data_IF_839043801663
#
_entry.id   IF_839043801663
#
_cell.length_a   1.000
_cell.length_b   1.000
_cell.length_c   1.000
_cell.angle_alpha   90.00
_cell.angle_beta   90.00
_cell.angle_gamma   90.00
#
_symmetry.space_group_name_H-M   'P 1'
#
loop_
_entity.id
_entity.type
_entity.pdbx_description
1 polymer ?
#
# COMPACT_ATOMS: atom_id res chain seq x y z
N UNK A 1 10.56 10.31 -8.39
CA UNK A 1 10.55 11.49 -7.49
C UNK A 1 9.29 11.29 -6.84
N UNK A 2 9.28 11.06 -5.44
CA UNK A 2 7.42 11.42 -5.12
C UNK A 2 7.47 13.02 -4.45
N UNK A 3 6.60 13.54 -5.03
CA UNK A 3 5.96 14.90 -4.33
C UNK A 3 5.05 14.76 -3.61
N UNK A 4 4.99 15.59 -2.56
CA UNK A 4 4.12 15.55 -1.59
C UNK A 4 2.75 15.95 -2.05
N UNK A 5 1.89 15.21 -1.47
CA UNK A 5 0.66 16.09 -1.86
C UNK A 5 -0.15 17.59 -1.97
N UNK A 6 -0.19 17.59 -3.28
CA UNK A 6 -1.24 19.44 -3.52
C UNK A 6 -2.16 19.24 -2.37
N UNK A 7 -2.65 18.68 -2.37
CA UNK A 7 -4.70 18.74 -1.86
C UNK A 7 -3.95 18.51 -0.22
N UNK A 8 -4.82 19.62 0.65
CA UNK A 8 -5.22 19.08 1.92
C UNK A 8 -5.97 17.45 2.14
N UNK A 9 -5.69 17.01 3.76
CA UNK A 9 -6.38 15.86 3.62
C UNK A 9 -7.85 16.23 3.65
N UNK A 10 -8.74 17.34 3.96
CA UNK A 10 -10.06 17.64 3.95
C UNK A 10 -10.68 17.88 2.61
N UNK A 11 -9.34 18.11 1.65
CA UNK A 11 -10.26 17.89 0.49
C UNK A 11 -10.95 17.12 -0.28
N UNK A 12 -12.12 16.99 -1.05
CA UNK A 12 -12.99 15.97 -1.57
C UNK A 12 -11.86 14.99 -2.83
N UNK A 13 -11.17 15.89 -3.31
CA UNK A 13 -10.08 15.11 -4.25
C UNK A 13 -9.07 14.48 -3.87
N UNK A 14 -8.48 14.44 -2.19
CA UNK A 14 -7.26 14.31 -1.98
C UNK A 14 -6.77 12.46 -1.99
N UNK A 15 -7.98 11.74 -1.97
CA UNK A 15 -8.14 10.65 -2.28
C UNK A 15 -7.55 10.12 -4.06
N UNK A 16 -8.45 10.81 -4.62
CA UNK A 16 -8.12 10.83 -5.96
C UNK A 16 -6.64 11.17 -6.35
N UNK A 17 -6.05 12.26 -5.81
CA UNK A 17 -4.62 12.70 -6.24
C UNK A 17 -4.15 11.50 -5.25
N UNK A 18 -3.91 11.13 -4.65
CA UNK A 18 -3.09 10.14 -3.65
C UNK A 18 -3.41 8.50 -4.88
N UNK A 19 -4.14 8.01 -6.19
CA UNK A 19 -4.69 7.65 -6.68
C UNK A 19 -3.84 7.60 -7.93
N UNK A 20 -3.36 8.88 -8.33
CA UNK A 20 -3.08 9.37 -9.62
C UNK A 20 -1.95 9.23 -9.04
N UNK A 21 -1.52 9.15 -7.87
CA UNK A 21 0.16 9.30 -7.82
C UNK A 21 0.84 8.09 -7.71
N UNK A 22 0.08 6.89 -7.36
CA UNK A 22 0.24 5.66 -7.20
C UNK A 22 -0.52 4.91 -8.51
N UNK A 23 -0.81 5.07 -9.63
CA UNK A 23 -1.57 4.71 -10.62
C UNK A 23 -0.43 4.15 -11.37
N UNK A 24 0.52 4.36 -11.59
CA UNK A 24 1.78 3.77 -12.56
C UNK A 24 2.51 2.35 -12.10
N UNK A 25 2.78 2.83 -10.93
CA UNK A 25 3.30 2.16 -9.70
C UNK A 25 2.59 0.69 -9.47
N UNK A 26 1.02 0.79 -9.27
CA UNK A 26 0.27 -0.07 -8.92
C UNK A 26 0.11 -0.93 -10.46
N UNK A 27 -0.20 -0.72 -11.31
CA UNK A 27 -0.32 -0.77 -12.99
C UNK A 27 1.18 -1.26 -12.94
N UNK A 28 2.53 -1.48 -12.43
CA UNK A 28 3.49 -1.84 -12.74
C UNK A 28 3.33 -3.61 -11.70
N UNK A 29 3.10 -3.66 -10.63
CA UNK A 29 2.85 -4.57 -9.58
C UNK A 29 2.15 -5.67 -10.29
N UNK A 30 1.21 -5.60 -11.26
CA UNK A 30 0.39 -6.43 -11.79
C UNK A 30 0.88 -6.77 -13.16
N UNK A 31 1.61 -6.47 -13.92
CA UNK A 31 2.01 -6.36 -14.67
C UNK A 31 3.71 -7.15 -14.76
N UNK A 32 4.44 -6.92 -13.65
CA UNK A 32 5.61 -7.81 -13.19
C UNK A 32 5.25 -9.18 -12.67
N UNK A 33 3.76 -9.13 -12.07
CA UNK A 33 3.33 -10.71 -11.97
C UNK A 33 2.99 -11.23 -13.42
N UNK A 34 2.26 -11.08 -14.32
CA UNK A 34 2.03 -11.61 -15.49
C UNK A 34 3.09 -11.65 -16.13
N UNK A 35 4.49 -11.29 -16.13
CA UNK A 35 5.77 -11.16 -16.79
C UNK A 35 6.23 -12.26 -16.31
N UNK A 36 6.12 -12.56 -14.90
CA UNK A 36 6.43 -13.86 -14.02
C UNK A 36 5.81 -15.57 -14.43
N UNK A 37 4.87 -15.69 -15.38
CA UNK A 37 4.26 -16.26 -15.82
C UNK A 37 2.36 -16.41 -14.73
N UNK A 38 2.13 -15.58 -14.42
CA UNK A 38 0.54 -15.73 -13.51
C UNK A 38 -0.25 -15.35 -14.98
N UNK A 39 -1.50 -16.20 -14.38
CA UNK A 39 -2.61 -15.36 -15.25
C UNK A 39 -3.16 -13.77 -14.98
N UNK A 40 -4.04 -13.46 -15.97
CA UNK A 40 -4.35 -12.02 -15.27
C UNK A 40 -5.27 -12.42 -14.33
N UNK A 41 -6.29 -13.00 -14.52
CA UNK A 41 -7.04 -13.91 -13.30
C UNK A 41 -6.52 -13.70 -11.97
N UNK A 42 -5.49 -14.44 -11.90
CA UNK A 42 -4.96 -14.21 -10.40
C UNK A 42 -4.59 -13.37 -10.20
N UNK A 43 -3.75 -12.52 -11.23
CA UNK A 43 -2.90 -11.26 -10.62
C UNK A 43 -4.14 -10.19 -9.92
N UNK A 44 -5.35 -10.21 -10.82
CA UNK A 44 -6.45 -9.32 -10.16
C UNK A 44 -7.29 -9.33 -9.44
N UNK A 45 -7.09 -11.20 -8.94
CA UNK A 45 -8.06 -11.29 -7.15
C UNK A 45 -6.25 -11.28 -6.71
N UNK A 46 -5.31 -11.74 -6.79
CA UNK A 46 -4.31 -11.27 -5.84
C UNK A 46 -4.19 -9.89 -5.45
N UNK A 47 -4.25 -9.12 -6.31
CA UNK A 47 -3.81 -7.47 -6.27
C UNK A 47 -5.02 -6.96 -4.84
N UNK A 48 -6.46 -7.55 -5.42
CA UNK A 48 -7.61 -7.27 -4.52
C UNK A 48 -7.56 -7.70 -3.44
N UNK A 49 -7.19 -8.62 -3.12
CA UNK A 49 -6.87 -9.19 -2.04
C UNK A 49 -5.72 -8.73 -0.61
N UNK A 50 -4.96 -8.42 -1.48
CA UNK A 50 -3.60 -7.57 -1.01
C UNK A 50 -4.01 -5.93 -0.44
N UNK A 51 -5.01 -5.47 -1.50
CA UNK A 51 -5.38 -4.06 -1.22
C UNK A 51 -6.46 -4.18 0.13
N UNK A 52 -7.18 -5.11 0.32
CA UNK A 52 -8.25 -5.43 1.28
C UNK A 52 -7.49 -5.42 2.45
N UNK A 53 -6.19 -6.63 2.64
CA UNK A 53 -5.72 -6.93 3.61
C UNK A 53 -4.65 -5.83 4.04
N UNK A 54 -4.49 -4.98 3.40
CA UNK A 54 -3.19 -3.71 4.21
C UNK A 54 -3.52 -2.94 4.64
N UNK A 55 -5.11 -3.02 5.04
CA UNK A 55 -4.69 -2.19 6.49
C UNK A 55 -5.27 -2.55 7.51
N UNK A 56 -5.40 -4.03 7.87
CA UNK A 56 -4.93 -5.18 8.67
C UNK A 56 -3.76 -5.12 9.00
N UNK A 57 -2.65 -5.53 7.67
CA UNK A 57 -1.24 -5.64 8.04
C UNK A 57 -0.51 -4.13 8.72
N UNK A 58 -1.27 -3.16 8.20
CA UNK A 58 -0.49 -1.93 9.30
C UNK A 58 -0.31 -2.02 10.35
N UNK A 59 -2.43 -2.13 10.82
CA UNK A 59 -2.10 -2.31 12.12
C UNK A 59 -1.12 -3.53 13.10
N UNK A 60 -1.86 -4.27 12.43
CA UNK A 60 -0.15 -5.42 13.06
C UNK A 60 0.95 -4.94 13.27
N UNK A 61 1.52 -4.04 12.34
CA UNK A 61 2.54 -3.69 12.17
C UNK A 61 3.00 -2.75 13.36
N UNK A 62 2.24 -1.55 13.31
CA UNK A 62 2.18 -0.88 14.27
C UNK A 62 1.94 -1.67 15.75
N UNK A 63 1.21 -2.26 16.06
CA UNK A 63 0.92 -2.97 17.45
C UNK A 63 2.47 -3.43 17.93
N UNK A 64 3.02 -4.23 16.60
CA UNK A 64 4.47 -5.46 16.51
C UNK A 64 5.73 -3.66 16.73
N UNK A 65 5.74 -2.85 16.28
CA UNK A 65 6.31 -1.88 16.72
C UNK A 65 6.45 -1.34 17.66
N UNK A 66 5.06 -1.13 18.51
CA UNK A 66 4.43 -0.54 19.34
C UNK A 66 5.36 -1.36 21.22
N UNK A 67 5.31 -2.84 20.66
CA UNK A 67 5.43 -4.14 21.31
C UNK A 67 7.15 -4.04 21.42
N UNK A 68 7.80 -3.75 20.50
CA UNK A 68 9.12 -3.81 20.32
C UNK A 68 9.92 -2.80 21.44
N UNK A 69 9.25 -1.43 21.29
CA UNK A 69 9.86 -0.49 21.78
C UNK A 69 9.34 -0.76 23.12
N UNK A 70 8.46 -1.08 23.53
CA UNK A 70 8.04 -1.62 24.98
C UNK A 70 8.93 -2.56 25.85
N UNK A 71 9.55 -2.99 24.95
CA UNK A 71 10.03 -4.76 25.50
C UNK A 71 11.84 -4.64 24.94
N UNK A 72 12.10 -3.81 24.56
CA UNK A 72 13.72 -2.56 24.92
C UNK A 72 13.58 -1.72 24.91
N UNK A 73 13.45 -1.26 26.01
CA UNK A 73 13.86 0.02 26.58
C UNK A 73 15.63 0.45 26.06
N UNK A 74 15.70 1.26 25.31
CA UNK A 74 17.30 1.66 25.26
C UNK A 74 17.75 1.48 26.59
N UNK A 75 18.98 1.28 26.48
CA UNK A 75 19.99 0.92 27.19
C UNK A 75 20.18 2.45 27.57
#
# INVERSE_FOLDING_TARGET
MTSPPRLAPDHPDYVLECEKAMDFTFYEVGYLAEAAGWTPDAVDAAMLNLAKNRPKARKTHEMADAAVKLFSPDP
#
